data_IF_147532829782
#
_entry.id   IF_147532829782
#
_cell.length_a   1.000
_cell.length_b   1.000
_cell.length_c   1.000
_cell.angle_alpha   90.00
_cell.angle_beta   90.00
_cell.angle_gamma   90.00
#
_symmetry.space_group_name_H-M   'P 1'
#
loop_
_entity.id
_entity.type
_entity.pdbx_description
1 polymer ?
#
# COMPACT_ATOMS: atom_id res chain seq x y z
N UNK A 1 -13.58 -9.74 7.95
CA UNK A 1 -13.09 -9.42 7.84
C UNK A 1 -12.26 -9.00 7.90
N UNK A 2 -12.32 -8.72 7.77
CA UNK A 2 -11.73 -7.93 7.60
C UNK A 2 -10.87 -7.27 7.62
N UNK A 3 -10.21 -6.99 8.34
CA UNK A 3 -8.97 -6.36 8.89
C UNK A 3 -7.86 -6.90 8.66
N UNK A 4 -7.97 -8.30 7.76
CA UNK A 4 -6.98 -9.12 7.22
C UNK A 4 -5.33 -8.73 7.05
N UNK A 5 -5.61 -7.81 5.93
CA UNK A 5 -4.21 -7.03 5.33
C UNK A 5 -3.95 -5.99 6.38
N UNK A 6 -4.05 -5.43 7.63
CA UNK A 6 -3.87 -4.62 8.94
C UNK A 6 -2.65 -5.80 9.67
N UNK A 7 -3.65 -7.07 9.80
CA UNK A 7 -2.67 -8.17 10.91
C UNK A 7 -2.03 -8.88 9.66
N UNK A 8 -1.57 -9.00 8.79
CA UNK A 8 -0.34 -9.29 8.37
C UNK A 8 0.72 -8.00 7.85
N UNK A 9 0.05 -6.96 8.39
CA UNK A 9 0.89 -6.05 7.97
C UNK A 9 1.65 -5.68 9.58
N UNK A 10 1.16 -6.08 10.47
CA UNK A 10 1.65 -5.65 11.75
C UNK A 10 2.38 -6.77 12.24
N UNK A 11 2.51 -8.03 11.71
CA UNK A 11 3.55 -9.33 11.32
C UNK A 11 4.39 -8.88 10.82
N UNK A 12 4.97 -8.30 10.10
CA UNK A 12 6.05 -8.08 8.92
C UNK A 12 6.96 -6.93 10.07
N UNK A 13 8.36 -7.23 9.81
CA UNK A 13 9.18 -6.43 9.96
C UNK A 13 9.36 -5.52 9.95
N UNK A 14 9.80 -4.45 10.31
CA UNK A 14 10.02 -2.81 9.27
C UNK A 14 10.39 -3.05 8.10
N UNK A 15 11.36 -3.80 7.65
CA UNK A 15 12.33 -3.80 6.45
C UNK A 15 11.58 -4.62 5.61
N UNK A 16 10.58 -5.60 5.93
CA UNK A 16 9.86 -6.12 5.12
C UNK A 16 8.87 -5.35 4.94
N UNK A 17 8.14 -4.39 5.67
CA UNK A 17 7.04 -3.43 5.63
C UNK A 17 7.65 -2.35 4.77
N UNK A 18 8.54 -1.87 4.65
CA UNK A 18 9.61 -0.78 3.68
C UNK A 18 9.49 -1.17 2.28
N UNK A 19 9.74 -2.49 2.51
CA UNK A 19 9.84 -3.26 0.99
C UNK A 19 8.32 -2.99 0.51
N UNK A 20 7.39 -3.69 1.04
CA UNK A 20 5.77 -3.82 0.51
C UNK A 20 5.54 -2.16 -0.06
N UNK A 21 6.12 -1.45 0.44
CA UNK A 21 5.81 0.38 1.03
C UNK A 21 5.96 0.77 -0.52
N UNK A 22 7.50 0.31 -0.90
CA UNK A 22 7.79 0.52 -2.15
C UNK A 22 7.51 0.01 -3.09
N UNK A 23 7.16 -1.44 -3.51
CA UNK A 23 6.23 -2.04 -3.99
C UNK A 23 4.70 -1.35 -4.38
N UNK A 24 4.29 -0.93 -3.14
CA UNK A 24 2.31 -0.21 -3.52
C UNK A 24 3.16 0.59 -4.37
N UNK A 25 3.79 1.58 -3.47
CA UNK A 25 4.20 2.91 -4.50
C UNK A 25 4.23 2.87 -5.79
N UNK A 26 5.09 1.62 -6.43
CA UNK A 26 5.57 1.62 -7.73
C UNK A 26 4.12 1.13 -8.24
N UNK A 27 3.03 0.64 -7.60
CA UNK A 27 1.74 -0.32 -8.50
C UNK A 27 0.85 0.72 -8.63
N UNK A 28 1.25 2.01 -7.50
CA UNK A 28 0.44 2.44 -7.83
C UNK A 28 0.26 3.78 -8.72
N UNK A 29 2.20 4.30 -9.00
CA UNK A 29 2.62 4.61 -9.87
C UNK A 29 2.01 4.56 -11.08
N UNK A 30 2.15 2.98 -11.79
CA UNK A 30 2.27 2.22 -12.96
C UNK A 30 0.30 2.22 -12.79
N UNK A 31 -0.43 2.40 -11.70
CA UNK A 31 -2.02 2.38 -12.37
C UNK A 31 -2.29 3.75 -12.96
N UNK A 32 -1.99 4.79 -12.12
CA UNK A 32 -1.87 6.21 -12.32
C UNK A 32 -1.75 6.49 -13.97
N UNK A 33 -0.19 5.88 -13.81
CA UNK A 33 0.34 6.51 -15.86
C UNK A 33 -0.49 5.45 -16.67
N UNK A 34 -1.02 4.24 -16.53
CA UNK A 34 -2.31 3.37 -17.24
C UNK A 34 -3.42 4.60 -17.45
N UNK A 35 -3.79 4.88 -16.24
CA UNK A 35 -5.05 5.96 -16.29
C UNK A 35 -4.70 7.11 -17.33
N UNK A 36 -3.73 7.37 -16.91
CA UNK A 36 -3.43 8.74 -17.93
C UNK A 36 -3.92 9.01 -19.19
N UNK A 37 -2.73 7.52 -19.82
CA UNK A 37 -2.85 7.10 -21.46
C UNK A 37 -3.59 6.91 -21.79
N UNK A 38 -4.37 5.86 -20.99
CA UNK A 38 -5.83 5.20 -21.66
C UNK A 38 -7.15 5.56 -21.41
N UNK A 39 -6.78 5.86 -19.94
CA UNK A 39 -8.37 5.94 -19.08
C UNK A 39 -9.15 5.04 -18.88
N UNK A 40 -8.35 3.74 -18.80
CA UNK A 40 -9.07 2.49 -18.82
C UNK A 40 -8.71 1.58 -17.24
N UNK A 41 -7.78 2.14 -16.85
CA UNK A 41 -7.43 1.97 -15.39
C UNK A 41 -8.50 1.83 -14.24
N UNK A 42 -8.69 0.71 -13.65
CA UNK A 42 -9.70 0.73 -12.73
C UNK A 42 -9.62 2.02 -11.25
N UNK A 43 -10.49 2.96 -11.43
CA UNK A 43 -9.82 3.63 -9.87
C UNK A 43 -10.48 3.17 -8.72
N UNK A 44 -10.91 1.91 -8.45
CA UNK A 44 -11.27 0.98 -7.23
C UNK A 44 -9.88 0.64 -7.04
N UNK A 45 -8.77 -0.09 -7.92
CA UNK A 45 -7.82 -0.80 -7.42
C UNK A 45 -6.61 0.85 -7.14
N UNK A 46 -7.10 1.70 -7.87
CA UNK A 46 -6.40 3.09 -7.38
C UNK A 46 -6.46 3.30 -5.72
N UNK A 47 -7.65 3.30 -5.29
CA UNK A 47 -8.21 3.47 -4.10
C UNK A 47 -7.76 2.65 -3.37
N UNK A 48 -7.83 0.99 -3.83
CA UNK A 48 -7.19 -0.02 -2.35
C UNK A 48 -5.84 -0.12 -2.47
N UNK A 49 -5.05 0.36 -3.23
CA UNK A 49 -3.95 0.81 -3.04
C UNK A 49 -3.28 1.90 -2.44
N UNK A 50 -3.60 3.09 -2.53
CA UNK A 50 -3.49 3.66 -1.79
C UNK A 50 -4.20 3.60 -0.13
N UNK A 51 -4.87 3.19 0.30
CA UNK A 51 -5.67 2.48 1.64
C UNK A 51 -4.52 1.35 2.24
N UNK A 52 -3.66 0.96 0.94
CA UNK A 52 -3.00 -0.30 1.59
C UNK A 52 -1.53 0.20 1.66
N UNK A 53 -1.41 1.75 1.29
CA UNK A 53 0.38 2.32 1.47
C UNK A 53 -0.18 2.99 2.67
N UNK A 54 -1.50 3.42 3.35
CA UNK A 54 -1.81 4.05 4.50
C UNK A 54 -1.62 3.50 5.61
N UNK A 55 -1.96 1.92 5.26
CA UNK A 55 -1.98 1.16 6.34
C UNK A 55 -0.70 0.80 6.81
N UNK A 56 0.46 0.34 5.76
CA UNK A 56 1.77 0.17 5.64
C UNK A 56 2.31 1.46 6.75
N UNK A 57 2.33 2.38 6.32
CA UNK A 57 2.38 3.81 6.68
C UNK A 57 2.54 3.97 8.37
N UNK A 58 1.28 3.38 8.84
CA UNK A 58 0.52 3.64 9.73
C UNK A 58 1.07 2.71 10.72
N UNK A 59 1.56 1.24 10.40
CA UNK A 59 2.13 0.40 11.26
C UNK A 59 3.55 0.63 11.20
N UNK A 60 4.33 0.80 10.09
CA UNK A 60 5.65 1.62 10.05
C UNK A 60 6.17 2.33 11.45
N UNK A 61 5.40 3.37 11.52
CA UNK A 61 4.90 4.92 12.27
C UNK A 61 5.31 3.79 14.02
N UNK A 62 4.10 2.98 13.79
CA UNK A 62 3.99 2.38 14.99
C UNK A 62 4.84 1.68 15.89
N UNK A 63 5.58 0.75 14.77
CA UNK A 63 6.77 0.46 15.08
C UNK A 63 8.05 1.08 15.47
N UNK A 64 8.24 1.98 14.79
CA UNK A 64 9.27 2.97 14.82
C UNK A 64 9.03 3.95 16.35
N UNK A 65 8.29 3.75 16.53
CA UNK A 65 7.56 4.82 17.53
C UNK A 65 8.09 4.11 19.47
N UNK A 66 7.98 2.75 19.26
CA UNK A 66 8.26 1.96 20.52
C UNK A 66 9.36 1.89 21.07
#
# INVERSE_FOLDING_TARGET
MKSSKLNEYSNMSVEDLEKEQKALKNELFKLRFQHALNGLSNPKKISIVKKNIARVNTVITKKKNI
#
